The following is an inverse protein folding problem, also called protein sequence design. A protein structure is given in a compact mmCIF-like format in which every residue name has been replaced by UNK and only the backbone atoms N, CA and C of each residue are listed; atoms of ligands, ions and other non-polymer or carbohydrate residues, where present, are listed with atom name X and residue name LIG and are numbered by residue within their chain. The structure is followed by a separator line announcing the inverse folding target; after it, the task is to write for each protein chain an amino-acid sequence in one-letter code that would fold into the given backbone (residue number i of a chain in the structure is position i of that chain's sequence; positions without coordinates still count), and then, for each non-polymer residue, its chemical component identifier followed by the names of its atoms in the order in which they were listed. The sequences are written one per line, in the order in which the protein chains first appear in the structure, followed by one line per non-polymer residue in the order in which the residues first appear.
data_IF_672712387983
#
_entry.id   IF_672712387983
#
_cell.length_a   1.000
_cell.length_b   1.000
_cell.length_c   1.000
_cell.angle_alpha   90.00
_cell.angle_beta   90.00
_cell.angle_gamma   90.00
#
_symmetry.space_group_name_H-M   'P 1'
#
loop_
_entity.id
_entity.type
_entity.pdbx_description
1 polymer ?
#
# COMPACT_ATOMS: atom_id res chain seq x y z
N UNK A 1 0.83 21.30 17.93
CA UNK A 1 -0.01 20.37 17.65
C UNK A 1 -0.24 19.27 18.69
N UNK A 2 -1.72 19.23 19.21
CA UNK A 2 -1.90 18.23 19.86
C UNK A 2 -2.03 16.90 19.55
N UNK A 3 -1.17 15.51 19.67
CA UNK A 3 -0.48 14.50 19.18
C UNK A 3 -2.16 13.43 19.38
N UNK A 4 -3.24 13.31 19.07
CA UNK A 4 -4.07 12.05 18.80
C UNK A 4 -3.18 10.77 18.36
N UNK A 5 -3.48 10.30 19.78
CA UNK A 5 -2.73 8.61 19.85
C UNK A 5 -3.48 7.98 19.05
N UNK A 6 -3.17 6.95 18.78
CA UNK A 6 -3.71 5.56 17.51
C UNK A 6 -4.73 6.18 17.00
N UNK A 7 -5.53 5.57 16.40
CA UNK A 7 -6.36 5.47 15.13
C UNK A 7 -6.91 6.81 14.72
N UNK A 8 -7.03 7.83 15.78
CA UNK A 8 -7.44 8.95 15.73
C UNK A 8 -6.69 9.90 14.81
N UNK A 9 -5.07 9.72 14.84
CA UNK A 9 -4.09 10.32 14.37
C UNK A 9 -4.76 10.06 12.64
N UNK A 10 -4.82 9.00 12.41
CA UNK A 10 -5.30 8.65 10.97
C UNK A 10 -6.59 9.54 10.10
N UNK A 11 -7.01 9.86 11.35
CA UNK A 11 -8.22 11.28 10.48
C UNK A 11 -7.56 11.72 9.46
N UNK A 12 -6.71 12.64 10.25
CA UNK A 12 -5.67 13.23 9.26
C UNK A 12 -5.45 12.48 8.10
N UNK A 13 -5.24 12.15 8.02
CA UNK A 13 -4.65 11.00 6.65
C UNK A 13 -6.30 10.36 5.56
N UNK A 14 -6.98 11.32 6.12
CA UNK A 14 -7.99 10.84 5.06
C UNK A 14 -8.27 11.32 3.48
N UNK A 15 -7.94 10.87 2.30
CA UNK A 15 -7.98 11.52 1.27
C UNK A 15 -7.03 11.43 0.61
N UNK A 16 -6.01 11.43 1.25
CA UNK A 16 -4.25 11.11 1.06
C UNK A 16 -3.90 9.62 0.49
N UNK A 17 -3.00 9.69 -0.17
CA UNK A 17 -2.43 8.42 -0.80
C UNK A 17 -1.25 7.75 -0.11
N UNK A 18 -2.05 6.56 0.37
CA UNK A 18 -1.03 5.88 1.37
C UNK A 18 -0.76 4.29 0.97
N UNK A 19 0.58 4.14 1.37
CA UNK A 19 0.86 2.80 1.30
C UNK A 19 0.85 1.61 2.72
N UNK A 20 0.55 0.55 2.19
CA UNK A 20 -0.26 -0.27 3.28
C UNK A 20 0.81 -1.55 3.31
N UNK A 21 1.40 -2.11 3.89
CA UNK A 21 2.11 -3.48 4.19
C UNK A 21 1.06 -4.42 4.87
N UNK A 22 0.57 -5.29 4.06
CA UNK A 22 0.12 -6.62 4.90
C UNK A 22 1.29 -7.80 5.98
N UNK A 23 -0.02 -8.74 6.66
CA UNK A 23 1.09 -9.33 7.26
C UNK A 23 1.24 -10.71 6.54
N UNK A 24 1.03 -10.79 5.23
CA UNK A 24 0.93 -11.50 3.90
C UNK A 24 2.33 -11.00 3.19
N UNK A 25 2.86 -10.28 3.33
CA UNK A 25 4.35 -9.32 2.89
C UNK A 25 3.04 -8.68 1.62
N UNK A 26 2.13 -8.46 1.46
CA UNK A 26 1.88 -7.72 0.47
C UNK A 26 2.00 -6.37 0.35
N UNK A 27 2.00 -5.65 -0.58
CA UNK A 27 2.46 -4.11 -0.44
C UNK A 27 0.90 -3.42 -1.54
N UNK A 28 -0.25 -2.90 -0.50
CA UNK A 28 -0.80 -1.94 -1.30
C UNK A 28 -0.75 -0.33 -1.64
N UNK A 29 -1.10 0.44 -2.60
CA UNK A 29 -1.00 1.48 -2.82
C UNK A 29 -2.60 1.95 -2.96
N UNK A 30 -3.21 2.92 -2.48
CA UNK A 30 -4.40 3.59 -3.09
C UNK A 30 -4.60 4.78 -1.74
N UNK A 31 -5.26 5.17 -2.54
CA UNK A 31 -6.38 6.61 -1.69
C UNK A 31 -7.00 6.10 -0.61
N UNK A 32 -7.02 6.08 1.00
CA UNK A 32 -7.75 6.12 2.27
C UNK A 32 -8.92 7.08 1.92
N UNK A 33 -10.22 6.13 1.93
CA UNK A 33 -11.46 6.59 1.88
C UNK A 33 -12.07 6.81 3.13
N UNK A 34 -12.15 5.49 4.40
CA UNK A 34 -12.49 5.34 5.43
C UNK A 34 -12.04 4.78 6.11
N UNK A 35 -12.04 4.96 7.62
CA UNK A 35 -10.94 3.92 8.74
C UNK A 35 -12.12 4.05 9.98
N UNK A 36 -11.94 2.90 10.38
CA UNK A 36 -12.47 2.55 11.80
C UNK A 36 -12.28 2.37 13.37
N UNK A 37 -12.44 2.67 14.20
CA UNK A 37 -11.22 2.43 15.61
C UNK A 37 -10.36 1.13 15.72
N UNK A 38 -10.84 0.48 14.72
CA UNK A 38 -10.01 -0.99 14.76
C UNK A 38 -9.28 -1.45 13.85
N UNK A 39 -8.80 0.19 12.68
CA UNK A 39 -7.90 0.48 12.00
C UNK A 39 -8.27 -0.83 10.66
N UNK A 40 -9.94 -1.18 10.46
CA UNK A 40 -10.29 -1.28 9.29
C UNK A 40 -10.23 -0.31 7.98
N UNK A 41 -9.42 -0.76 6.73
CA UNK A 41 -9.05 0.58 6.08
C UNK A 41 -10.26 0.41 4.73
N UNK A 42 -11.06 1.49 4.36
CA UNK A 42 -11.76 1.68 3.01
C UNK A 42 -10.62 2.13 2.17
N UNK A 43 -10.00 1.59 1.14
CA UNK A 43 -9.06 2.37 -0.17
C UNK A 43 -9.98 2.11 -1.56
N UNK A 44 -9.65 3.47 -2.33
CA UNK A 44 -10.05 3.34 -3.31
C UNK A 44 -9.09 3.60 -4.17
N UNK A 45 -9.00 3.35 -5.52
CA UNK A 45 -7.80 3.01 -6.89
C UNK A 45 -6.66 2.24 -6.06
N UNK A 46 -6.85 1.55 -5.64
CA UNK A 46 -5.47 0.40 -5.11
C UNK A 46 -5.34 -0.60 -5.84
N UNK A 47 -3.78 -0.06 -6.00
CA UNK A 47 -2.99 -1.18 -6.31
C UNK A 47 -2.03 -2.08 -5.58
N UNK A 48 -2.29 -3.08 -6.01
CA UNK A 48 -1.27 -4.16 -5.21
C UNK A 48 -0.04 -4.32 -6.22
N UNK A 49 1.79 -3.76 -5.23
CA UNK A 49 2.80 -3.76 -5.63
C UNK A 49 3.61 -4.49 -5.11
N UNK A 50 4.40 -5.50 -6.35
CA UNK A 50 4.92 -6.44 -6.18
C UNK A 50 6.17 -5.96 -6.31
N UNK A 51 7.34 -6.30 -5.60
CA UNK A 51 8.72 -5.52 -5.78
C UNK A 51 9.70 -7.27 -5.73
N UNK A 52 10.55 -7.32 -6.78
CA UNK A 52 11.35 -8.53 -6.98
C UNK A 52 12.85 -7.86 -7.25
N UNK A 53 13.79 -8.12 -6.35
CA UNK A 53 14.93 -7.38 -6.58
C UNK A 53 14.69 -5.95 -7.02
N UNK A 54 15.30 -5.52 -8.35
CA UNK A 54 15.26 -3.64 -8.36
C UNK A 54 13.96 -3.90 -9.63
N UNK A 55 12.76 -4.00 -9.55
CA UNK A 55 12.12 -4.90 -10.41
C UNK A 55 10.73 -4.49 -10.01
N UNK A 56 9.33 -3.89 -10.25
CA UNK A 56 8.41 -3.56 -9.47
C UNK A 56 6.90 -3.84 -10.23
N UNK A 57 6.03 -4.06 -10.15
CA UNK A 57 4.70 -4.29 -10.94
C UNK A 57 3.93 -4.15 -10.37
N UNK A 58 2.58 -3.51 -10.69
CA UNK A 58 1.55 -2.96 -10.37
C UNK A 58 0.11 -3.67 -10.63
N UNK A 59 -0.51 -4.16 -9.81
CA UNK A 59 -1.83 -5.13 -10.38
C UNK A 59 -2.80 -4.53 -9.58
N UNK A 60 -3.80 -3.53 -10.38
CA UNK A 60 -5.35 -2.85 -10.33
C UNK A 60 -6.22 -3.73 -9.17
N UNK A 61 -6.25 -3.52 -8.34
CA UNK A 61 -7.46 -3.94 -7.48
C UNK A 61 -8.93 -3.29 -7.31
N UNK A 62 -8.99 -1.63 -7.64
CA UNK A 62 -9.79 -0.91 -7.29
C UNK A 62 -10.25 -0.58 -6.14
N UNK A 63 -11.38 -0.96 -5.63
CA UNK A 63 -11.75 -0.75 -4.28
C UNK A 63 -11.68 -1.87 -3.26
N UNK A 64 -10.68 -1.47 -2.22
CA UNK A 64 -10.36 -2.67 -1.12
C UNK A 64 -10.73 -2.29 0.05
N UNK A 65 -11.00 -3.14 0.47
CA UNK A 65 -11.37 -3.02 2.18
C UNK A 65 -10.11 -4.11 3.27
N UNK A 66 -9.54 -3.46 3.81
CA UNK A 66 -8.33 -4.12 4.36
C UNK A 66 -9.20 -4.51 6.58
N UNK A 67 -8.89 -5.58 6.84
CA UNK A 67 -9.15 -5.60 7.90
C UNK A 67 -7.65 -5.41 8.46
N UNK A 68 -8.00 -4.57 9.86
CA UNK A 68 -7.10 -3.86 10.69
C UNK A 68 -5.69 -5.20 11.21
N UNK A 69 -6.70 -5.78 11.63
CA UNK A 69 -5.47 -7.29 11.93
C UNK A 69 -4.54 -7.18 11.56
N UNK A 70 -4.92 -7.38 10.11
CA UNK A 70 -3.80 -7.55 9.16
C UNK A 70 -3.20 -6.46 8.68
N UNK A 71 -3.07 -5.19 9.06
CA UNK A 71 -1.99 -3.85 8.68
C UNK A 71 -1.02 -3.94 9.61
N UNK A 72 0.39 -4.44 8.82
CA UNK A 72 1.81 -4.14 9.56
C UNK A 72 2.15 -2.67 9.91
N UNK A 73 2.12 -1.78 8.76
CA UNK A 73 2.39 -0.78 8.72
C UNK A 73 1.62 0.18 7.58
N UNK A 74 1.35 1.44 7.82
CA UNK A 74 1.00 2.39 6.61
C UNK A 74 1.74 3.37 6.86
N UNK A 75 1.89 3.96 5.56
CA UNK A 75 2.64 5.31 5.27
C UNK A 75 2.64 5.96 4.20
N UNK A 76 1.63 7.44 4.60
CA UNK A 76 1.59 8.31 3.45
C UNK A 76 2.46 8.47 2.79
N UNK A 77 1.98 8.75 1.20
CA UNK A 77 3.02 9.05 0.30
C UNK A 77 3.00 10.33 -0.35
N UNK A 78 3.63 10.98 0.21
CA UNK A 78 3.90 12.37 -0.77
C UNK A 78 4.14 12.26 -2.28
N UNK A 79 3.39 12.78 -3.19
CA UNK A 79 2.46 12.62 -4.62
C UNK A 79 3.75 13.94 -5.01
N UNK A 80 4.09 14.86 -4.49
CA UNK A 80 4.97 16.22 -4.87
C UNK A 80 5.95 16.20 -5.25
N UNK A 81 6.69 15.05 -3.91
CA UNK A 81 7.65 14.53 -4.13
C UNK A 81 8.31 13.51 -5.01
N UNK A 82 9.54 13.36 -5.63
CA UNK A 82 10.19 12.96 -6.89
C UNK A 82 10.58 12.01 -6.22
N UNK A 83 10.12 10.54 -6.63
CA UNK A 83 10.60 9.36 -6.35
C UNK A 83 11.69 9.20 -7.27
N UNK A 84 13.14 9.67 -6.51
CA UNK A 84 14.28 8.67 -6.68
C UNK A 84 14.79 7.05 -6.92
N UNK A 85 13.88 6.93 -7.71
CA UNK A 85 14.00 5.32 -7.50
C UNK A 85 14.87 4.42 -8.58
N UNK A 86 15.19 3.70 -8.02
CA UNK A 86 16.11 3.18 -8.68
C UNK A 86 15.43 1.49 -9.13
N UNK A 87 13.91 1.68 -9.09
CA UNK A 87 13.29 0.72 -9.26
C UNK A 87 12.66 0.22 -10.90
N UNK A 88 12.95 -0.76 -11.35
CA UNK A 88 12.59 -0.56 -12.69
C UNK A 88 10.60 -1.06 -12.99
N UNK A 89 9.96 0.21 -13.11
CA UNK A 89 8.74 -0.63 -13.63
C UNK A 89 8.67 -1.83 -14.84
N UNK A 90 7.97 -3.27 -14.72
CA UNK A 90 7.87 -4.24 -15.33
C UNK A 90 6.04 -4.57 -15.71
N UNK A 91 5.97 -5.54 -16.54
CA UNK A 91 4.61 -5.89 -16.52
C UNK A 91 4.26 -6.97 -15.90
N UNK A 92 2.39 -6.92 -15.37
CA UNK A 92 2.14 -7.84 -14.20
C UNK A 92 2.59 -9.54 -14.84
N UNK A 93 2.96 -9.54 -16.08
CA UNK A 93 3.17 -11.00 -16.41
C UNK A 93 4.68 -11.03 -16.19
N UNK A 94 5.23 -10.13 -16.41
CA UNK A 94 7.35 -10.27 -15.78
C UNK A 94 7.49 -10.57 -14.32
N UNK A 95 6.14 -9.90 -13.48
CA UNK A 95 6.74 -10.09 -12.02
C UNK A 95 5.93 -10.39 -11.55
N UNK A 96 5.14 -11.25 -12.06
CA UNK A 96 4.32 -12.60 -11.22
C UNK A 96 5.44 -13.90 -11.83
N UNK A 97 6.12 -13.95 -12.68
CA UNK A 97 6.64 -15.13 -13.25
C UNK A 97 8.14 -14.64 -11.99
N UNK A 98 8.85 -13.37 -12.27
CA UNK A 98 9.90 -13.53 -10.93
C UNK A 98 9.54 -13.98 -9.77
N UNK A 99 8.71 -13.18 -9.63
CA UNK A 99 7.85 -13.89 -8.05
C UNK A 99 7.78 -15.69 -7.88
N UNK A 100 7.58 -16.10 -8.94
CA UNK A 100 7.14 -17.27 -8.44
C UNK A 100 8.55 -18.01 -8.46
N UNK A 101 9.67 -17.61 -9.00
CA UNK A 101 10.95 -18.05 -9.30
C UNK A 101 11.54 -17.96 -7.75
N UNK A 102 11.32 -16.75 -7.31
CA UNK A 102 12.08 -16.83 -6.04
C UNK A 102 11.72 -17.00 -5.07
N UNK A 103 10.19 -17.85 -4.88
CA UNK A 103 9.99 -18.53 -3.99
C UNK A 103 9.93 -20.09 -3.93
N UNK A 104 10.49 -20.24 -5.06
CA UNK A 104 11.01 -22.10 -5.48
C UNK A 104 12.63 -22.10 -4.70
#
# INVERSE_FOLDING_TARGET
MNYVPGTASLIDDIDKKHLVLLRDGRTLIGYLRSIDQFANLVFHQTVERIHVGKKFGDIPRGIFIVRGENVVLLGEIDVDKPCDTVLQQVSIEEILEEQRLQQQ
#
